data_IF_871535247413
#
_entry.id   IF_871535247413
#
_cell.length_a   1.000
_cell.length_b   1.000
_cell.length_c   1.000
_cell.angle_alpha   90.00
_cell.angle_beta   90.00
_cell.angle_gamma   90.00
#
_symmetry.space_group_name_H-M   'P 1'
#
loop_
_entity.id
_entity.type
_entity.pdbx_description
1 polymer ?
#
# COMPACT_ATOMS: atom_id res chain seq x y z
N UNK A 1 -8.41 -7.58 0.91
CA UNK A 1 -9.41 -7.75 0.37
C UNK A 1 -10.68 -6.57 0.25
N UNK A 2 -10.83 -6.09 1.73
CA UNK A 2 -11.68 -5.21 1.96
C UNK A 2 -11.67 -3.89 1.06
N UNK A 3 -10.03 -3.42 1.49
CA UNK A 3 -9.77 -1.89 0.58
C UNK A 3 -9.85 -1.71 -0.62
N UNK A 4 -9.51 -2.70 -1.46
CA UNK A 4 -9.49 -2.32 -2.66
C UNK A 4 -10.74 -2.71 -3.34
N UNK A 5 -11.74 -3.28 -2.46
CA UNK A 5 -13.36 -3.34 -3.16
C UNK A 5 -13.78 -1.94 -2.63
N UNK A 6 -13.52 -1.17 -1.65
CA UNK A 6 -13.80 -0.07 -1.16
C UNK A 6 -13.98 1.06 -2.14
N UNK A 7 -12.15 0.74 -3.04
CA UNK A 7 -11.60 2.09 -3.59
C UNK A 7 -12.79 1.71 -5.06
N UNK A 8 -12.40 0.77 -5.29
CA UNK A 8 -13.79 -0.13 -6.43
C UNK A 8 -14.55 1.00 -6.71
N UNK A 9 -15.71 0.75 -5.53
CA UNK A 9 -17.14 0.79 -5.14
C UNK A 9 -17.38 2.32 -5.10
N UNK A 10 -16.15 3.36 -4.80
CA UNK A 10 -16.22 4.37 -4.56
C UNK A 10 -15.60 4.98 -5.53
N UNK A 11 -15.12 4.63 -7.20
CA UNK A 11 -14.87 5.18 -7.88
C UNK A 11 -13.11 5.52 -8.14
N UNK A 12 -12.49 5.55 -6.95
CA UNK A 12 -11.56 5.97 -6.95
C UNK A 12 -9.74 5.25 -6.96
N UNK A 13 -10.20 3.67 -7.64
CA UNK A 13 -8.83 2.53 -7.74
C UNK A 13 -8.35 3.54 -8.88
N UNK A 14 -8.44 3.42 -9.85
CA UNK A 14 -7.44 4.40 -10.97
C UNK A 14 -6.42 5.67 -10.50
N UNK A 15 -7.25 6.29 -9.66
CA UNK A 15 -6.18 7.56 -9.51
C UNK A 15 -4.87 6.79 -7.98
N UNK A 16 -5.55 6.11 -7.62
CA UNK A 16 -4.49 4.96 -6.84
C UNK A 16 -3.77 4.22 -7.36
N UNK A 17 -4.21 3.65 -8.36
CA UNK A 17 -2.98 2.68 -9.27
C UNK A 17 -2.24 3.82 -9.57
N UNK A 18 -3.12 4.69 -10.79
CA UNK A 18 -2.12 5.51 -12.45
C UNK A 18 -1.68 6.63 -11.79
N UNK A 19 -2.39 7.04 -10.55
CA UNK A 19 -2.07 8.83 -10.29
C UNK A 19 -3.18 9.42 -11.33
N UNK A 20 -2.93 10.49 -11.42
CA UNK A 20 -3.11 11.90 -12.36
C UNK A 20 -2.06 12.95 -12.71
N UNK A 21 -2.26 13.72 -13.58
CA UNK A 21 -1.51 14.05 -14.60
C UNK A 21 -1.30 15.66 -13.75
N UNK A 22 -0.42 16.11 -13.54
CA UNK A 22 0.16 17.50 -13.00
C UNK A 22 -0.31 18.38 -13.48
N UNK A 23 -0.93 19.43 -13.56
CA UNK A 23 -1.16 20.73 -14.71
C UNK A 23 0.20 21.61 -14.71
N UNK A 24 0.50 21.72 -16.32
CA UNK A 24 1.02 22.65 -16.99
C UNK A 24 0.81 24.02 -16.98
N UNK A 25 1.68 24.78 -17.23
CA UNK A 25 1.77 26.36 -17.10
C UNK A 25 0.83 26.75 -17.84
N UNK A 26 0.74 26.46 -19.54
CA UNK A 26 0.20 26.59 -20.39
C UNK A 26 -1.35 26.22 -20.30
N UNK A 27 -2.01 25.49 -19.59
CA UNK A 27 -2.85 25.01 -19.42
C UNK A 27 -4.35 25.20 -19.80
N UNK A 28 -5.37 24.50 -20.54
CA UNK A 28 -6.50 24.65 -21.33
C UNK A 28 -7.23 24.62 -20.34
N UNK A 29 -8.91 25.89 -19.37
CA UNK A 29 -9.75 25.51 -18.54
C UNK A 29 -9.94 24.60 -18.70
N UNK A 30 -10.17 23.30 -19.48
CA UNK A 30 -10.70 21.97 -19.20
C UNK A 30 -9.53 21.10 -18.70
N UNK A 31 -8.68 21.39 -19.31
CA UNK A 31 -7.26 20.77 -18.77
C UNK A 31 -7.42 20.96 -16.77
N UNK A 32 -7.49 22.15 -16.46
CA UNK A 32 -7.73 22.46 -15.23
C UNK A 32 -8.74 22.15 -14.37
N UNK A 33 -9.99 21.95 -15.13
CA UNK A 33 -11.22 21.53 -14.27
C UNK A 33 -11.05 19.83 -14.70
N UNK A 34 -10.38 18.89 -14.71
CA UNK A 34 -10.15 17.56 -14.78
C UNK A 34 -9.25 17.43 -13.98
N UNK A 35 -7.85 18.36 -13.90
CA UNK A 35 -7.17 17.99 -12.44
C UNK A 35 -7.73 18.52 -11.40
N UNK A 36 -8.79 19.40 -11.24
CA UNK A 36 -9.50 19.66 -10.21
C UNK A 36 -9.84 18.23 -9.31
N UNK A 37 -11.31 17.73 -10.58
CA UNK A 37 -11.71 16.82 -10.29
C UNK A 37 -10.70 15.67 -9.91
N UNK A 38 -9.73 15.00 -10.69
CA UNK A 38 -8.32 14.12 -10.43
C UNK A 38 -8.33 14.90 -8.67
N UNK A 39 -7.77 15.76 -8.56
CA UNK A 39 -7.61 16.22 -7.01
C UNK A 39 -8.38 15.62 -5.81
N UNK A 40 -9.68 15.93 -6.09
CA UNK A 40 -10.87 15.49 -5.41
C UNK A 40 -11.13 14.06 -5.08
N UNK A 41 -11.14 13.38 -6.07
CA UNK A 41 -10.72 11.98 -5.95
C UNK A 41 -9.47 11.40 -5.38
N UNK A 42 -8.50 12.02 -5.39
CA UNK A 42 -7.23 11.94 -5.07
C UNK A 42 -7.43 11.68 -3.05
N UNK A 43 -7.61 13.06 -2.94
CA UNK A 43 -8.13 13.38 -1.24
C UNK A 43 -9.24 12.44 -0.82
N UNK A 44 -10.22 11.72 -1.72
CA UNK A 44 -10.98 11.02 -1.28
C UNK A 44 -10.41 9.56 -1.20
N UNK A 45 -9.63 9.19 -1.83
CA UNK A 45 -8.64 7.87 -2.09
C UNK A 45 -8.14 7.84 -0.91
N UNK A 46 -7.70 8.84 -0.27
CA UNK A 46 -6.42 9.32 0.64
C UNK A 46 -6.79 9.13 1.89
N UNK A 47 -8.23 9.67 2.44
CA UNK A 47 -9.16 9.26 3.17
C UNK A 47 -9.59 7.85 3.44
N UNK A 48 -10.02 7.18 2.30
CA UNK A 48 -10.57 5.96 2.09
C UNK A 48 -9.27 4.90 2.77
N UNK A 49 -8.19 5.33 2.59
CA UNK A 49 -6.85 4.18 2.70
C UNK A 49 -6.37 4.63 4.45
N UNK A 50 -6.44 5.72 4.88
CA UNK A 50 -5.81 5.99 6.24
C UNK A 50 -7.55 5.53 6.89
N UNK A 51 -8.33 5.13 6.24
CA UNK A 51 -9.55 4.38 7.35
C UNK A 51 -9.01 3.09 7.25
N UNK A 52 -8.70 2.66 6.60
CA UNK A 52 -8.76 1.20 6.23
C UNK A 52 -7.31 0.78 6.54
N UNK A 53 -6.91 1.49 7.68
CA UNK A 53 -5.13 0.69 7.96
C UNK A 53 -4.90 1.45 9.25
N UNK A 54 -4.06 0.44 9.83
CA UNK A 54 -3.98 0.14 11.21
C UNK A 54 -2.85 1.82 11.45
N UNK A 55 -2.88 2.39 13.16
CA UNK A 55 -1.93 3.25 13.34
C UNK A 55 -0.26 3.06 12.77
N UNK A 56 0.05 2.02 12.75
CA UNK A 56 1.69 1.66 12.52
C UNK A 56 1.80 1.52 10.96
N UNK A 57 0.33 1.70 10.30
CA UNK A 57 0.49 1.37 8.78
C UNK A 57 0.57 3.30 8.16
N UNK A 58 -0.53 3.62 9.17
CA UNK A 58 -0.86 5.12 8.82
C UNK A 58 0.52 5.61 9.22
N UNK A 59 0.95 5.83 10.16
CA UNK A 59 2.50 6.73 10.78
C UNK A 59 3.23 6.28 9.52
N UNK A 60 3.36 5.25 8.28
CA UNK A 60 4.47 5.03 7.52
C UNK A 60 3.83 5.95 6.02
N UNK A 61 2.47 6.08 5.98
CA UNK A 61 2.05 6.57 4.75
C UNK A 61 1.74 7.88 4.77
N UNK A 62 1.48 8.82 6.41
CA UNK A 62 1.18 10.13 6.39
C UNK A 62 1.79 11.19 5.92
N UNK A 63 2.92 10.95 5.61
CA UNK A 63 3.85 11.81 4.74
C UNK A 63 3.55 11.49 2.78
N UNK A 64 2.60 11.26 2.46
CA UNK A 64 2.55 10.51 1.08
C UNK A 64 1.90 11.71 0.82
N UNK A 65 2.02 12.51 -0.54
CA UNK A 65 1.69 13.61 -1.38
C UNK A 65 0.44 13.27 -1.85
N UNK A 66 0.34 11.95 -2.10
CA UNK A 66 -0.89 11.32 -3.05
C UNK A 66 -1.32 9.93 -2.55
N UNK A 67 -2.62 9.69 -3.11
CA UNK A 67 -3.15 8.30 -2.92
C UNK A 67 -2.45 7.19 -3.20
N UNK A 68 -1.44 7.55 -4.29
CA UNK A 68 -0.87 6.80 -5.32
C UNK A 68 0.41 5.97 -4.07
N UNK A 69 0.75 7.41 -3.90
CA UNK A 69 2.25 7.29 -3.25
C UNK A 69 1.80 6.53 -1.88
N UNK A 70 0.89 6.76 -0.94
CA UNK A 70 0.75 5.91 -0.10
C UNK A 70 0.41 4.40 0.01
N UNK A 71 -0.39 4.47 -1.65
CA UNK A 71 -0.64 2.93 -1.78
C UNK A 71 0.84 2.49 -2.12
N UNK A 72 2.27 2.84 -2.33
CA UNK A 72 3.28 2.09 -3.57
C UNK A 72 3.88 1.73 -2.01
N UNK A 73 3.56 2.44 -0.62
CA UNK A 73 4.25 2.65 0.54
C UNK A 73 3.59 1.55 1.22
N UNK A 74 2.27 0.87 1.18
CA UNK A 74 1.60 0.15 1.72
C UNK A 74 2.30 -1.64 0.87
N UNK A 75 1.90 -1.73 -0.67
CA UNK A 75 2.22 -2.55 -0.77
C UNK A 75 3.97 -2.75 -1.00
N UNK A 76 4.91 -1.94 -0.45
CA UNK A 76 6.23 -2.40 -0.80
C UNK A 76 6.23 -2.60 1.13
N UNK A 77 5.52 -2.32 2.03
CA UNK A 77 5.44 -2.87 3.93
C UNK A 77 4.75 -4.43 3.46
N UNK A 78 3.56 -4.58 2.05
CA UNK A 78 3.72 -6.06 2.54
C UNK A 78 4.48 -6.82 1.89
N UNK A 79 5.20 -6.76 0.90
CA UNK A 79 6.15 -7.73 0.63
C UNK A 79 7.20 -8.10 1.83
N UNK A 80 7.72 -7.10 2.17
CA UNK A 80 8.44 -7.31 3.25
C UNK A 80 7.86 -7.77 4.80
N UNK A 81 6.45 -7.92 4.78
CA UNK A 81 6.04 -8.36 5.65
C UNK A 81 5.88 -9.69 5.40
N UNK A 82 5.67 -10.28 3.80
CA UNK A 82 5.74 -11.33 3.53
C UNK A 82 7.06 -12.04 3.43
N UNK A 83 8.54 -11.90 3.12
CA UNK A 83 9.50 -11.97 3.65
C UNK A 83 10.01 -12.69 4.33
N UNK A 84 9.64 -11.70 5.73
CA UNK A 84 10.34 -11.58 7.15
C UNK A 84 9.36 -12.93 7.21
N UNK A 85 7.91 -13.39 7.20
CA UNK A 85 7.43 -14.58 7.32
C UNK A 85 8.26 -15.94 6.82
N UNK A 86 9.00 -15.58 6.12
CA UNK A 86 9.07 -16.62 5.04
C UNK A 86 10.85 -17.18 5.99
N UNK A 87 11.22 -16.09 6.13
CA UNK A 87 12.79 -15.93 6.80
C UNK A 87 12.33 -16.84 8.43
N UNK A 88 11.39 -16.47 8.91
CA UNK A 88 11.08 -16.92 10.49
C UNK A 88 10.71 -18.48 10.30
N UNK A 89 10.19 -18.70 9.30
CA UNK A 89 9.44 -19.50 8.89
C UNK A 89 10.65 -21.15 8.88
N UNK A 90 11.52 -20.34 8.02
CA UNK A 90 12.77 -21.28 7.84
C UNK A 90 13.99 -21.46 8.59
N UNK A 91 14.21 -20.27 9.80
CA UNK A 91 15.02 -20.23 10.57
C UNK A 91 14.05 -21.49 11.93
N UNK A 92 12.85 -21.32 11.97
CA UNK A 92 11.79 -22.96 12.74
C UNK A 92 12.61 -23.84 12.59
N UNK A 93 11.76 -24.17 11.03
CA UNK A 93 12.01 -25.52 10.51
C UNK A 93 13.62 -25.69 10.61
N UNK A 94 15.08 -24.90 10.56
CA UNK A 94 16.06 -25.51 10.84
C UNK A 94 16.64 -25.55 12.01
N UNK A 95 16.04 -25.00 12.92
CA UNK A 95 16.02 -25.41 14.28
C UNK A 95 15.05 -26.62 15.26
N UNK A 96 14.21 -26.84 14.59
CA UNK A 96 13.76 -28.16 14.28
C UNK A 96 14.36 -29.51 13.87
N UNK A 97 14.75 -29.54 12.76
CA UNK A 97 15.70 -30.41 12.02
C UNK A 97 17.14 -30.53 12.90
N UNK A 98 17.56 -29.72 13.71
CA UNK A 98 18.64 -29.83 14.75
C UNK A 98 18.37 -30.03 15.95
N UNK A 99 17.14 -30.04 16.79
CA UNK A 99 16.93 -30.24 17.50
C UNK A 99 16.23 -32.57 17.08
N UNK A 100 15.92 -32.48 16.23
CA UNK A 100 16.02 -33.76 15.92
C UNK A 100 17.28 -34.76 15.47
N UNK A 101 17.91 -33.79 14.99
CA UNK A 101 19.14 -34.84 14.82
C UNK A 101 20.07 -34.63 16.05
N UNK A 102 19.97 -33.82 17.08
CA UNK A 102 20.28 -34.18 18.69
C UNK A 102 19.84 -34.89 19.39
N UNK A 103 18.41 -35.56 18.97
CA UNK A 103 17.77 -36.84 19.48
C UNK A 103 18.16 -38.18 18.93
N UNK A 104 18.43 -37.72 17.72
CA UNK A 104 18.76 -39.24 17.25
C UNK A 104 19.72 -39.82 17.46
N UNK A 105 21.12 -38.74 17.94
CA UNK A 105 22.40 -39.14 17.87
C UNK A 105 22.54 -39.91 19.40
N UNK A 106 21.55 -40.70 20.00
CA UNK A 106 21.75 -41.76 21.14
C UNK A 106 21.72 -42.91 20.71
#
# INVERSE_FOLDING_TARGET
MQMKAILGYQEVAEIVEEGYPTLIKDSTDAQKAFHRENKRKDCKATFLIHQCVDEAHFEKIAGAATSQEAWKILEKCSEGAEQLKKVRLQTMRHQYELMQMENNEK
#
